data_IF_650132107441
#
_entry.id   IF_650132107441
#
_cell.length_a   1.000
_cell.length_b   1.000
_cell.length_c   1.000
_cell.angle_alpha   90.00
_cell.angle_beta   90.00
_cell.angle_gamma   90.00
#
_symmetry.space_group_name_H-M   'P 1'
#
loop_
_entity.id
_entity.type
_entity.pdbx_description
1 polymer ?
#
# COMPACT_ATOMS: atom_id res chain seq x y z
N UNK A 1 0.38 -29.99 42.36
CA UNK A 1 2.03 -29.45 41.97
C UNK A 1 2.03 -29.02 40.79
N UNK A 2 1.80 -28.01 40.25
CA UNK A 2 1.63 -27.64 38.72
C UNK A 2 3.24 -26.69 38.26
N UNK A 3 3.92 -27.11 37.65
CA UNK A 3 5.02 -26.43 37.22
C UNK A 3 4.78 -25.62 36.12
N UNK A 4 5.12 -24.41 36.32
CA UNK A 4 5.35 -23.41 35.27
C UNK A 4 6.69 -23.92 34.55
N UNK A 5 6.41 -23.93 32.88
CA UNK A 5 7.60 -24.23 32.28
C UNK A 5 7.85 -22.77 31.62
N UNK A 6 8.73 -21.96 32.37
CA UNK A 6 9.38 -20.47 31.76
C UNK A 6 10.02 -20.82 30.53
N UNK A 7 9.73 -20.18 29.72
CA UNK A 7 10.22 -20.04 28.03
C UNK A 7 11.03 -18.77 28.12
N UNK A 8 12.50 -18.93 28.20
CA UNK A 8 13.53 -17.82 27.94
C UNK A 8 13.77 -17.38 26.87
N UNK A 9 13.04 -16.38 26.65
CA UNK A 9 13.60 -15.59 25.52
C UNK A 9 15.04 -14.85 25.41
N UNK A 10 15.74 -15.50 24.36
CA UNK A 10 17.03 -14.78 23.87
C UNK A 10 17.47 -13.47 23.12
N UNK A 11 17.63 -12.15 22.97
CA UNK A 11 17.37 -11.97 22.34
C UNK A 11 18.64 -11.78 20.82
N UNK A 12 17.91 -11.88 19.91
CA UNK A 12 18.71 -12.00 18.39
C UNK A 12 19.71 -10.91 18.03
N UNK A 13 20.65 -10.58 17.89
CA UNK A 13 21.44 -9.38 17.60
C UNK A 13 20.64 -8.89 16.28
N UNK A 14 20.80 -7.85 16.20
CA UNK A 14 20.68 -6.90 15.15
C UNK A 14 22.22 -6.67 14.07
N UNK A 15 21.58 -7.26 13.29
CA UNK A 15 22.55 -7.59 11.70
C UNK A 15 22.32 -6.09 11.56
N UNK A 16 23.43 -4.97 11.20
CA UNK A 16 23.46 -3.75 10.71
C UNK A 16 24.07 -4.20 9.37
N UNK A 17 23.05 -4.05 8.32
CA UNK A 17 23.41 -3.75 6.68
C UNK A 17 23.51 -2.59 6.58
N UNK A 18 24.76 -2.19 6.73
CA UNK A 18 25.69 -0.97 5.52
C UNK A 18 25.24 -0.21 4.52
N UNK A 19 24.52 0.68 4.28
CA UNK A 19 23.98 1.32 3.49
C UNK A 19 25.53 1.98 3.12
N UNK A 20 25.28 1.72 1.49
CA UNK A 20 25.89 1.62 0.61
C UNK A 20 25.80 3.46 0.42
N UNK A 21 26.42 4.33 0.85
CA UNK A 21 26.96 6.11 0.69
C UNK A 21 27.23 6.11 -0.56
N UNK A 22 26.85 6.52 -1.64
CA UNK A 22 27.61 6.89 -2.98
C UNK A 22 27.68 8.34 -2.80
N UNK A 23 28.90 8.29 -3.05
CA UNK A 23 30.05 9.96 -2.41
C UNK A 23 29.70 10.63 -4.31
N UNK A 24 29.48 11.79 -4.13
CA UNK A 24 29.67 12.61 -4.61
C UNK A 24 29.71 13.95 -4.21
N UNK A 25 30.42 14.95 -4.49
CA UNK A 25 31.00 15.67 -5.11
C UNK A 25 31.08 17.01 -4.78
N UNK A 26 32.14 17.51 -4.72
CA UNK A 26 32.56 19.25 -4.34
C UNK A 26 32.42 20.18 -6.10
N UNK A 27 31.17 21.16 -5.21
CA UNK A 27 30.96 22.48 -6.19
C UNK A 27 31.35 23.52 -4.99
N UNK A 28 31.85 24.44 -5.31
CA UNK A 28 32.15 25.35 -4.79
C UNK A 28 31.35 26.25 -5.63
N UNK A 29 30.62 27.65 -5.04
CA UNK A 29 30.22 28.45 -5.50
C UNK A 29 28.88 29.11 -4.57
N UNK A 30 29.95 30.02 -4.29
CA UNK A 30 29.17 31.39 -3.22
C UNK A 30 28.32 32.31 -4.02
N UNK A 31 26.94 32.54 -4.17
CA UNK A 31 26.55 33.31 -4.34
C UNK A 31 25.81 33.77 -3.30
N UNK A 32 25.81 35.54 -2.45
CA UNK A 32 25.29 36.49 -1.88
C UNK A 32 23.54 36.86 -2.38
N UNK A 33 23.12 36.29 -1.25
CA UNK A 33 21.74 36.90 -1.57
C UNK A 33 20.63 36.05 -0.60
N UNK A 34 20.84 37.47 0.93
CA UNK A 34 20.01 37.03 1.86
C UNK A 34 18.93 35.63 1.69
N UNK A 35 19.27 34.67 2.26
CA UNK A 35 19.03 33.54 2.89
C UNK A 35 18.81 33.59 4.38
N UNK A 36 17.85 34.69 4.85
CA UNK A 36 17.56 35.29 6.42
C UNK A 36 16.34 34.13 6.63
N UNK A 37 15.86 33.66 6.42
CA UNK A 37 14.72 33.19 6.74
C UNK A 37 14.27 30.99 6.20
N UNK A 38 15.64 30.25 6.22
CA UNK A 38 15.39 28.80 5.76
C UNK A 38 16.36 28.73 7.24
N UNK A 39 16.13 28.43 8.28
CA UNK A 39 16.45 27.64 9.21
C UNK A 39 16.44 26.02 8.84
N UNK A 40 17.43 25.39 8.19
CA UNK A 40 17.35 24.02 8.12
C UNK A 40 17.88 23.64 9.38
N UNK A 41 17.34 23.77 10.39
CA UNK A 41 17.29 23.17 11.61
C UNK A 41 16.41 21.94 11.34
N UNK A 42 17.66 20.69 11.56
CA UNK A 42 17.49 19.28 12.02
C UNK A 42 15.98 18.84 12.73
N UNK A 43 15.57 18.04 11.69
CA UNK A 43 14.04 17.20 11.87
C UNK A 43 13.09 17.57 11.48
N UNK A 44 12.21 17.49 10.24
CA UNK A 44 10.96 17.40 10.16
C UNK A 44 10.12 18.20 10.47
N UNK A 45 10.12 19.47 10.90
CA UNK A 45 9.06 20.34 11.11
C UNK A 45 9.30 21.83 10.43
N UNK A 46 8.29 21.90 9.22
CA UNK A 46 8.51 23.32 8.39
C UNK A 46 6.87 24.29 8.76
N UNK A 47 7.65 25.43 9.38
CA UNK A 47 6.84 26.72 9.66
C UNK A 47 6.19 27.49 8.65
N UNK A 48 5.16 26.99 8.23
CA UNK A 48 4.68 28.08 7.21
C UNK A 48 3.97 29.31 7.91
N UNK A 49 4.66 30.74 7.55
CA UNK A 49 4.04 31.41 7.82
C UNK A 49 2.68 31.91 6.83
N UNK A 50 1.11 31.96 7.36
CA UNK A 50 0.31 32.26 6.60
C UNK A 50 0.39 33.37 5.83
N UNK A 51 0.98 34.48 6.48
CA UNK A 51 1.03 35.86 5.56
C UNK A 51 1.99 36.13 4.41
N UNK A 52 2.99 34.92 4.10
CA UNK A 52 4.07 35.01 2.99
C UNK A 52 3.84 34.02 2.60
N UNK A 53 3.04 33.48 1.50
CA UNK A 53 2.98 32.71 0.64
C UNK A 53 3.57 33.36 -0.55
N UNK A 54 4.74 33.06 -0.85
CA UNK A 54 4.92 33.58 -2.53
C UNK A 54 5.83 31.90 -3.09
N UNK A 55 4.86 31.21 -3.65
CA UNK A 55 5.65 30.14 -4.87
C UNK A 55 6.59 30.76 -5.69
N UNK A 56 7.55 30.58 -5.28
CA UNK A 56 8.90 30.63 -6.68
C UNK A 56 9.48 29.41 -7.27
N UNK A 57 9.37 29.50 -8.79
CA UNK A 57 10.23 28.08 -9.14
C UNK A 57 10.62 28.84 -9.97
N UNK A 58 11.99 28.45 -9.37
CA UNK A 58 13.99 28.57 -9.88
C UNK A 58 14.25 27.50 -11.25
N UNK A 59 14.08 27.96 -12.46
CA UNK A 59 14.50 27.11 -13.45
C UNK A 59 15.82 26.68 -13.31
N UNK A 60 16.00 25.53 -13.28
CA UNK A 60 17.68 24.87 -13.26
C UNK A 60 17.76 24.74 -11.62
N UNK A 61 16.86 24.94 -10.63
CA UNK A 61 17.18 24.49 -9.46
C UNK A 61 16.50 22.89 -9.30
N UNK A 62 17.01 22.20 -8.73
CA UNK A 62 16.85 21.05 -8.50
C UNK A 62 16.07 20.84 -6.65
N UNK A 63 15.62 21.64 -6.48
CA UNK A 63 14.94 21.82 -5.20
C UNK A 63 13.75 21.78 -5.55
N UNK A 64 13.10 20.53 -6.34
CA UNK A 64 11.84 20.38 -6.21
C UNK A 64 11.10 19.78 -4.37
N UNK A 65 10.16 19.64 -4.27
CA UNK A 65 9.97 18.63 -3.10
C UNK A 65 9.95 17.29 -3.07
N UNK A 66 10.72 16.81 -3.99
CA UNK A 66 10.77 15.61 -4.26
C UNK A 66 12.55 15.46 -4.45
N UNK A 67 13.48 14.92 -3.82
CA UNK A 67 15.03 14.61 -3.88
C UNK A 67 14.90 14.46 -5.67
N UNK A 68 16.21 14.41 -5.90
CA UNK A 68 16.44 13.93 -7.84
C UNK A 68 16.05 12.25 -7.27
N UNK A 69 15.47 11.86 -8.92
CA UNK A 69 15.20 10.53 -9.38
C UNK A 69 14.24 10.14 -8.19
N UNK A 70 13.32 11.19 -7.11
CA UNK A 70 12.63 10.00 -6.23
C UNK A 70 11.38 9.17 -7.07
N UNK A 71 10.90 10.54 -8.22
CA UNK A 71 9.18 10.19 -9.02
C UNK A 71 9.95 8.65 -9.77
N UNK A 72 10.90 9.10 -10.68
CA UNK A 72 11.31 7.77 -12.02
C UNK A 72 11.70 6.60 -10.69
N UNK A 73 12.50 6.15 -9.51
CA UNK A 73 12.47 5.43 -8.61
C UNK A 73 11.40 4.66 -7.92
N UNK A 74 10.55 5.68 -7.96
CA UNK A 74 8.55 5.02 -7.44
C UNK A 74 8.39 4.87 -8.30
N UNK A 75 8.12 5.16 -10.19
CA UNK A 75 7.65 4.28 -11.11
C UNK A 75 8.11 3.45 -10.98
N UNK A 76 9.39 2.89 -11.10
CA UNK A 76 10.31 1.72 -11.77
C UNK A 76 9.97 0.70 -10.28
N UNK A 77 9.87 1.06 -9.07
CA UNK A 77 9.79 0.30 -8.01
C UNK A 77 8.56 -0.19 -7.82
N UNK A 78 7.59 0.63 -7.50
CA UNK A 78 6.14 0.12 -7.31
C UNK A 78 5.56 -0.52 -7.81
N UNK A 79 5.76 -1.46 -8.75
CA UNK A 79 5.33 -2.77 -8.88
C UNK A 79 5.78 -3.80 -8.33
N UNK A 80 7.16 -3.83 -8.50
CA UNK A 80 7.63 -4.89 -7.40
C UNK A 80 7.58 -4.73 -5.54
N UNK A 81 7.09 -3.23 -5.17
CA UNK A 81 7.18 -3.36 -3.80
C UNK A 81 5.50 -3.71 -4.08
N UNK A 82 4.65 -3.55 -4.89
CA UNK A 82 3.29 -3.87 -4.21
C UNK A 82 3.25 -4.92 -4.10
N UNK A 83 3.79 -5.87 -5.33
CA UNK A 83 4.09 -7.49 -5.46
C UNK A 83 4.39 -8.00 -3.90
N UNK A 84 5.61 -7.89 -3.71
CA UNK A 84 6.18 -8.11 -2.34
C UNK A 84 5.17 -7.96 -1.06
N UNK A 85 4.85 -6.60 -0.78
CA UNK A 85 4.09 -6.62 0.50
C UNK A 85 2.59 -7.13 0.02
N UNK A 86 1.70 -7.14 -0.95
CA UNK A 86 0.72 -8.19 -1.07
C UNK A 86 0.79 -9.76 -1.15
N UNK A 87 2.03 -10.29 -1.45
CA UNK A 87 2.39 -11.63 -1.30
C UNK A 87 2.73 -11.97 -0.29
N UNK A 88 3.13 -10.60 0.99
CA UNK A 88 3.93 -11.12 2.36
C UNK A 88 2.36 -11.28 3.30
N UNK A 89 1.70 -10.07 2.48
CA UNK A 89 0.03 -10.69 3.35
C UNK A 89 -0.74 -11.42 2.98
N UNK A 90 -0.95 -12.14 1.92
CA UNK A 90 -1.55 -13.39 1.33
C UNK A 90 -1.08 -14.59 2.06
N UNK A 91 0.26 -14.93 2.23
CA UNK A 91 0.95 -15.44 3.34
C UNK A 91 0.36 -15.62 4.73
N UNK A 92 0.21 -14.54 5.08
CA UNK A 92 -0.33 -14.51 6.26
C UNK A 92 -1.61 -14.74 6.37
N UNK A 93 -2.56 -13.87 5.48
CA UNK A 93 -4.17 -14.03 5.42
C UNK A 93 -4.43 -16.02 5.13
N UNK A 94 -3.51 -16.64 4.25
CA UNK A 94 -3.71 -18.31 4.46
C UNK A 94 -3.46 -18.60 5.30
N UNK A 95 -2.36 -18.50 6.36
CA UNK A 95 -2.73 -19.11 7.29
C UNK A 95 -2.68 -18.60 8.61
N UNK A 96 -3.67 -17.29 8.51
CA UNK A 96 -4.51 -17.42 9.42
C UNK A 96 -6.09 -18.10 8.24
N UNK A 97 -6.50 -17.85 7.54
CA UNK A 97 -7.54 -18.57 7.53
C UNK A 97 -7.89 -19.87 7.93
N UNK A 98 -6.71 -20.53 7.29
CA UNK A 98 -6.65 -22.51 7.86
C UNK A 98 -6.50 -22.73 9.54
N UNK A 99 -6.39 -21.72 10.03
CA UNK A 99 -6.19 -21.71 11.45
C UNK A 99 -7.78 -21.15 11.93
N UNK A 100 -8.62 -20.63 11.27
CA UNK A 100 -9.56 -19.95 11.74
C UNK A 100 -11.06 -20.02 11.18
N UNK A 101 -10.82 -20.53 9.54
CA UNK A 101 -12.07 -20.76 9.12
C UNK A 101 -11.63 -21.94 8.72
N UNK A 102 -12.97 -22.85 8.73
CA UNK A 102 -13.61 -24.35 8.57
C UNK A 102 -14.15 -24.38 7.44
N UNK A 103 -13.88 -25.39 6.33
CA UNK A 103 -14.09 -25.55 4.97
C UNK A 103 -15.63 -25.23 4.68
N UNK A 104 -16.50 -25.66 5.52
CA UNK A 104 -17.95 -25.20 5.77
C UNK A 104 -18.02 -23.32 5.31
N UNK A 105 -17.55 -23.34 6.58
CA UNK A 105 -18.12 -21.64 6.79
C UNK A 105 -17.30 -21.19 4.98
N UNK A 106 -16.23 -21.20 4.82
CA UNK A 106 -15.41 -20.60 3.65
C UNK A 106 -16.49 -20.78 2.40
N UNK A 107 -17.20 -22.48 2.17
CA UNK A 107 -18.02 -22.28 1.43
C UNK A 107 -19.15 -21.87 1.40
N UNK A 108 -19.91 -21.71 2.55
CA UNK A 108 -20.80 -21.33 3.01
C UNK A 108 -21.07 -19.36 2.59
N UNK A 109 -19.47 -18.96 2.73
CA UNK A 109 -19.42 -17.42 2.64
C UNK A 109 -19.45 -17.38 0.87
N UNK A 110 -18.47 -18.23 0.10
CA UNK A 110 -18.53 -18.46 -1.32
C UNK A 110 -20.06 -18.73 -1.97
N UNK A 111 -20.75 -19.58 -1.56
CA UNK A 111 -22.19 -19.56 -1.49
C UNK A 111 -23.04 -18.31 -1.55
N UNK A 112 -23.03 -17.95 -0.48
CA UNK A 112 -23.53 -16.48 -0.09
C UNK A 112 -23.00 -15.66 -0.82
N UNK A 113 -21.48 -15.24 -1.11
CA UNK A 113 -20.92 -14.11 -2.32
C UNK A 113 -21.94 -14.24 -3.56
N UNK A 114 -22.36 -15.36 -4.13
CA UNK A 114 -22.42 -16.17 -5.23
C UNK A 114 -24.03 -15.93 -5.92
N UNK A 115 -25.06 -16.24 -4.38
CA UNK A 115 -26.68 -15.73 -4.14
C UNK A 115 -26.45 -17.17 -4.28
N UNK A 116 -26.28 -18.17 -4.04
CA UNK A 116 -26.62 -19.51 -4.01
C UNK A 116 -27.39 -20.26 -2.85
N UNK A 117 -27.84 -18.92 -2.21
CA UNK A 117 -28.52 -19.37 -0.80
C UNK A 117 -30.21 -18.69 -0.87
N UNK A 118 -30.68 -19.56 0.05
CA UNK A 118 -32.45 -19.09 0.07
C UNK A 118 -32.78 -17.50 0.66
N UNK A 119 -33.56 -17.21 0.32
CA UNK A 119 -34.28 -15.96 0.96
C UNK A 119 -33.70 -14.65 0.27
N UNK A 120 -32.66 -14.80 -0.58
CA UNK A 120 -32.11 -13.84 -1.46
C UNK A 120 -33.64 -13.24 -3.14
N UNK A 121 -33.41 -12.15 -3.20
CA UNK A 121 -33.80 -11.41 -4.38
C UNK A 121 -32.81 -12.70 -5.49
N UNK A 122 -33.91 -13.10 -6.13
CA UNK A 122 -33.40 -13.47 -7.29
C UNK A 122 -32.04 -12.77 -7.99
N UNK A 123 -31.07 -13.05 -8.36
CA UNK A 123 -30.12 -12.42 -9.18
C UNK A 123 -29.01 -13.33 -9.47
N UNK A 124 -28.13 -12.87 -10.69
CA UNK A 124 -27.03 -13.80 -11.33
C UNK A 124 -25.91 -12.77 -11.06
N UNK A 125 -25.11 -13.34 -9.60
CA UNK A 125 -23.57 -12.65 -9.89
C UNK A 125 -22.57 -13.63 -10.74
N UNK A 126 -22.11 -12.62 -11.49
CA UNK A 126 -21.03 -13.05 -12.10
C UNK A 126 -19.36 -12.70 -11.81
N UNK A 127 -18.41 -13.71 -11.50
CA UNK A 127 -17.23 -13.71 -11.15
C UNK A 127 -16.12 -13.56 -12.25
N UNK A 128 -15.23 -12.63 -12.33
CA UNK A 128 -14.78 -12.00 -13.65
C UNK A 128 -13.31 -12.42 -12.65
N UNK A 129 -12.16 -13.53 -12.66
CA UNK A 129 -10.92 -13.44 -12.56
C UNK A 129 -10.02 -12.34 -13.20
N UNK A 130 -9.47 -11.19 -12.72
CA UNK A 130 -8.66 -10.36 -13.64
C UNK A 130 -7.45 -10.24 -13.27
N UNK A 131 -6.26 -9.64 -14.05
CA UNK A 131 -4.92 -9.96 -14.20
C UNK A 131 -4.31 -9.03 -14.98
N UNK A 132 -4.32 -7.71 -14.08
CA UNK A 132 -3.81 -6.67 -14.59
C UNK A 132 -2.04 -6.17 -14.57
N UNK A 133 -1.88 -6.20 -15.28
CA UNK A 133 -0.24 -5.89 -15.65
C UNK A 133 0.68 -4.91 -15.42
N UNK A 134 -0.26 -4.12 -16.06
CA UNK A 134 0.05 -2.74 -16.68
C UNK A 134 -0.24 -1.38 -15.34
N UNK A 135 -1.44 -1.70 -14.41
CA UNK A 135 -1.97 -0.32 -13.79
C UNK A 135 -2.29 -1.67 -12.87
N UNK A 136 -1.81 -0.49 -11.42
CA UNK A 136 -2.35 -1.19 -10.14
C UNK A 136 -3.80 -1.31 -9.82
N UNK A 137 -4.69 -2.55 -9.47
CA UNK A 137 -3.22 -3.56 -8.46
C UNK A 137 -2.47 -4.32 -9.83
N UNK A 138 -1.38 -4.71 -9.18
CA UNK A 138 -0.81 -5.82 -10.27
C UNK A 138 -0.79 -7.10 -10.04
N UNK A 139 -1.54 -7.29 -8.70
CA UNK A 139 -2.09 -8.79 -8.50
C UNK A 139 -3.31 -9.28 -8.81
N UNK A 140 -3.42 -10.52 -8.95
CA UNK A 140 -5.18 -10.62 -9.65
C UNK A 140 -5.92 -10.72 -8.80
N UNK A 141 -7.43 -10.42 -8.88
CA UNK A 141 -8.04 -9.78 -8.26
C UNK A 141 -9.38 -10.32 -8.90
N UNK A 142 -10.74 -10.82 -8.26
CA UNK A 142 -11.93 -11.06 -8.64
C UNK A 142 -12.99 -9.82 -8.61
N UNK A 143 -13.51 -9.90 -10.00
CA UNK A 143 -14.75 -8.59 -10.25
C UNK A 143 -16.09 -9.38 -10.08
N UNK A 144 -16.82 -8.98 -9.08
CA UNK A 144 -18.18 -9.39 -9.15
C UNK A 144 -19.36 -9.05 -10.10
N UNK A 145 -19.94 -8.92 -10.45
CA UNK A 145 -21.44 -8.38 -10.85
C UNK A 145 -22.54 -9.22 -10.88
N UNK A 146 -23.41 -8.11 -10.59
CA UNK A 146 -24.55 -8.86 -10.05
C UNK A 146 -25.84 -7.89 -11.12
N UNK A 147 -26.42 -9.35 -11.28
CA UNK A 147 -27.54 -8.65 -12.01
C UNK A 147 -28.83 -8.98 -11.42
N UNK A 148 -30.00 -8.17 -11.51
CA UNK A 148 -31.06 -8.19 -10.41
C UNK A 148 -32.00 -8.84 -11.74
N UNK A 149 -33.21 -9.59 -11.17
CA UNK A 149 -34.11 -9.84 -12.05
C UNK A 149 -35.29 -9.29 -11.85
N UNK A 150 -35.75 -7.80 -12.60
CA UNK A 150 -37.05 -7.60 -12.18
C UNK A 150 -38.17 -8.55 -12.57
N UNK A 151 -38.70 -8.89 -11.14
CA UNK A 151 -40.34 -9.84 -11.83
C UNK A 151 -41.14 -9.08 -12.08
N UNK A 152 -41.93 -8.55 -13.24
CA UNK A 152 -42.64 -8.05 -14.30
C UNK A 152 -44.15 -8.04 -12.73
N UNK A 153 -44.81 -7.30 -12.40
CA UNK A 153 -45.87 -7.16 -11.30
C UNK A 153 -47.13 -7.56 -12.64
N UNK A 154 -47.23 -8.65 -11.91
CA UNK A 154 -48.77 -9.57 -12.60
C UNK A 154 -49.82 -8.76 -12.79
N UNK A 155 -50.03 -8.50 -13.90
CA UNK A 155 -51.26 -7.89 -14.57
C UNK A 155 -52.41 -7.75 -14.32
N UNK A 156 -52.95 -8.04 -13.05
CA UNK A 156 -54.23 -8.88 -13.16
C UNK A 156 -55.60 -8.39 -14.24
#
# INVERSE_FOLDING_TARGET
>A
MIQKSQTHRTPKLAQNKSNSSCSDGACDGATSGSTENLNILENTECKFNVNSFKLVYVVNSESYLYKRMALKRAKETHKKVSLRLHNKFQSWLDGWAQENVSTEQSKACTDWLMGDVDGLKESTTKRVDLHPSERAPFCPYNKYTVVYHTQQPQKD
#
